data_IF_178925676003
#
_entry.id   IF_178925676003
#
_cell.length_a   1.000
_cell.length_b   1.000
_cell.length_c   1.000
_cell.angle_alpha   90.00
_cell.angle_beta   90.00
_cell.angle_gamma   90.00
#
_symmetry.space_group_name_H-M   'P 1'
#
loop_
_entity.id
_entity.type
_entity.pdbx_description
1 polymer ?
#
# COMPACT_ATOMS: atom_id res chain seq x y z
N UNK A 1 -15.08 -19.10 -8.83
CA UNK A 1 -15.12 -17.82 -9.39
C UNK A 1 -14.18 -16.94 -8.61
N UNK A 2 -13.29 -16.15 -9.23
CA UNK A 2 -12.30 -15.15 -8.64
C UNK A 2 -13.25 -14.13 -8.87
N UNK A 3 -13.48 -13.30 -7.46
CA UNK A 3 -14.58 -12.21 -7.68
C UNK A 3 -13.74 -11.47 -8.06
N UNK A 4 -13.75 -10.21 -8.86
CA UNK A 4 -13.54 -8.50 -9.35
C UNK A 4 -12.54 -8.20 -8.78
N UNK A 5 -11.26 -8.02 -9.46
CA UNK A 5 -10.24 -7.59 -8.77
C UNK A 5 -10.19 -6.38 -7.86
N UNK A 6 -10.03 -6.64 -6.53
CA UNK A 6 -10.19 -5.11 -5.52
C UNK A 6 -9.23 -4.29 -6.18
N UNK A 7 -9.56 -2.96 -5.85
CA UNK A 7 -8.94 -2.04 -6.53
C UNK A 7 -8.03 -1.19 -5.48
N UNK A 8 -6.80 -0.76 -4.61
CA UNK A 8 -6.48 -0.56 -3.59
C UNK A 8 -6.32 0.87 -4.07
N UNK A 9 -6.51 2.05 -3.00
CA UNK A 9 -5.96 3.29 -2.98
C UNK A 9 -4.04 3.17 -3.06
N UNK A 10 -3.74 4.44 -3.35
CA UNK A 10 -1.89 4.44 -2.82
C UNK A 10 -1.41 4.16 -1.59
N UNK A 11 -2.51 5.18 -0.68
CA UNK A 11 -2.52 4.61 0.80
C UNK A 11 -2.02 3.35 1.66
N UNK A 12 -3.44 2.86 0.82
CA UNK A 12 -3.32 1.16 1.44
C UNK A 12 -2.44 -0.47 0.95
N UNK A 13 -2.22 0.65 -0.17
CA UNK A 13 -1.14 -0.32 -1.22
C UNK A 13 0.32 -0.06 -0.55
N UNK A 14 0.88 1.15 -0.28
CA UNK A 14 2.00 0.96 0.48
C UNK A 14 2.24 0.62 2.01
N UNK A 15 0.90 0.47 2.46
CA UNK A 15 0.55 -0.04 3.98
C UNK A 15 0.84 -1.78 3.82
N UNK A 16 -0.05 -1.98 3.05
CA UNK A 16 -0.40 -3.51 2.71
C UNK A 16 0.66 -4.06 2.40
N UNK A 17 1.36 -3.96 1.27
CA UNK A 17 2.58 -4.20 0.51
C UNK A 17 4.09 -4.01 0.95
N UNK A 18 3.77 -3.07 2.13
CA UNK A 18 5.24 -2.50 2.19
C UNK A 18 5.85 -1.63 1.22
N UNK A 19 5.15 -1.04 0.08
CA UNK A 19 6.04 -0.47 -1.14
C UNK A 19 6.11 0.90 -0.86
N UNK A 20 7.10 1.58 -1.04
CA UNK A 20 7.58 3.11 -1.34
C UNK A 20 6.53 3.70 -2.67
N UNK A 21 6.73 4.99 -2.57
CA UNK A 21 6.33 5.72 -3.60
C UNK A 21 6.65 5.48 -4.75
N UNK A 22 8.42 5.15 -5.00
CA UNK A 22 8.99 4.54 -6.12
C UNK A 22 8.60 3.33 -7.13
N UNK A 23 8.10 2.61 -5.81
CA UNK A 23 7.72 0.91 -6.35
C UNK A 23 6.83 1.46 -7.06
N UNK A 24 5.56 2.00 -6.31
CA UNK A 24 4.22 1.79 -7.44
C UNK A 24 4.69 2.98 -8.47
N UNK A 25 5.50 4.04 -8.97
CA UNK A 25 5.44 4.42 -9.93
C UNK A 25 5.49 3.27 -11.46
N UNK A 26 6.10 2.23 -11.24
CA UNK A 26 6.27 1.33 -11.73
C UNK A 26 5.08 0.76 -12.70
N UNK A 27 3.92 1.48 -11.60
CA UNK A 27 2.27 0.70 -11.82
C UNK A 27 1.77 1.48 -12.87
N UNK A 28 0.55 1.02 -13.67
CA UNK A 28 -0.38 1.84 -13.81
C UNK A 28 -1.34 2.38 -13.12
N UNK A 29 -1.37 3.30 -12.41
CA UNK A 29 -2.75 3.34 -11.65
C UNK A 29 -4.16 3.80 -12.57
N UNK A 30 -5.18 3.25 -12.21
CA UNK A 30 -6.56 4.00 -12.26
C UNK A 30 -7.25 5.73 -11.11
N UNK A 31 -6.87 6.33 -12.06
CA UNK A 31 -7.25 7.88 -11.52
C UNK A 31 -8.85 7.54 -11.37
N UNK A 32 -9.29 8.33 -10.13
CA UNK A 32 -10.89 8.42 -9.54
C UNK A 32 -10.61 9.95 -9.09
N UNK A 33 -11.76 10.43 -8.56
CA UNK A 33 -11.93 11.38 -8.02
C UNK A 33 -11.64 11.66 -7.27
N UNK A 34 -10.75 12.54 -5.76
CA UNK A 34 -10.85 12.34 -4.75
C UNK A 34 -12.31 12.66 -3.72
N UNK A 35 -12.89 11.19 -3.19
CA UNK A 35 -13.68 11.99 -2.78
C UNK A 35 -14.02 12.77 -1.28
N UNK A 36 -12.86 12.92 -0.80
CA UNK A 36 -12.74 13.99 0.02
C UNK A 36 -12.40 15.22 -0.42
N UNK A 37 -12.46 15.89 -1.54
CA UNK A 37 -12.00 16.96 -1.99
C UNK A 37 -12.30 16.67 -4.06
N UNK A 38 -13.32 16.44 -3.77
CA UNK A 38 -14.32 16.15 -5.46
C UNK A 38 -13.96 17.13 -6.38
N UNK A 39 -13.74 18.33 -5.93
CA UNK A 39 -13.79 19.91 -7.25
C UNK A 39 -12.30 20.19 -7.31
N UNK A 40 -11.90 19.94 -6.63
CA UNK A 40 -10.08 20.89 -5.94
C UNK A 40 -8.58 20.03 -5.78
N UNK A 41 -9.29 18.58 -5.46
CA UNK A 41 -8.24 17.89 -4.45
C UNK A 41 -7.51 17.06 -5.87
N UNK A 42 -6.05 16.81 -5.92
CA UNK A 42 -5.79 15.84 -6.60
C UNK A 42 -6.57 14.40 -6.68
N UNK A 43 -6.79 13.34 -8.07
CA UNK A 43 -7.24 12.43 -8.08
C UNK A 43 -6.55 11.17 -7.58
N UNK A 44 -7.48 10.17 -6.83
CA UNK A 44 -7.04 9.24 -5.99
C UNK A 44 -6.76 8.50 -7.44
N UNK A 45 -5.27 7.58 -6.76
CA UNK A 45 -4.75 6.49 -7.60
C UNK A 45 -5.16 5.63 -6.87
N UNK A 46 -5.81 4.60 -7.71
CA UNK A 46 -6.52 3.11 -7.54
C UNK A 46 -5.28 2.10 -8.09
N UNK A 47 -4.64 0.84 -7.33
CA UNK A 47 -4.08 -0.08 -8.35
C UNK A 47 -4.71 -1.10 -8.34
N UNK A 48 -4.40 -2.48 -8.80
CA UNK A 48 -4.82 -3.63 -8.95
C UNK A 48 -3.92 -4.27 -8.16
N UNK A 49 -4.63 -5.03 -7.19
CA UNK A 49 -4.09 -5.97 -5.67
C UNK A 49 -3.31 -6.65 -6.34
N UNK A 50 -3.36 -7.39 -7.71
CA UNK A 50 -2.84 -8.61 -8.10
C UNK A 50 -1.33 -7.72 -8.40
N UNK A 51 -1.17 -6.94 -9.31
CA UNK A 51 -0.29 -6.52 -9.86
C UNK A 51 0.78 -5.65 -8.77
N UNK A 52 0.19 -5.33 -7.31
CA UNK A 52 0.86 -5.17 -6.28
C UNK A 52 1.37 -6.12 -5.54
N UNK A 53 0.51 -7.27 -5.15
CA UNK A 53 1.34 -8.53 -4.62
C UNK A 53 2.33 -8.94 -5.56
N UNK A 54 2.65 -9.35 -6.66
CA UNK A 54 3.42 -9.48 -7.62
C UNK A 54 4.66 -8.33 -7.52
N UNK A 55 4.44 -7.37 -7.13
CA UNK A 55 5.44 -6.47 -7.18
C UNK A 55 6.42 -6.34 -5.94
N UNK A 56 5.41 -6.96 -4.57
CA UNK A 56 5.90 -7.03 -3.42
C UNK A 56 6.42 -7.95 -3.43
N UNK A 57 6.22 -9.44 -4.25
CA UNK A 57 7.09 -11.16 -3.94
C UNK A 57 8.58 -10.44 -4.83
N UNK A 58 8.39 -9.91 -5.59
CA UNK A 58 9.25 -9.46 -6.48
C UNK A 58 10.30 -8.78 -5.75
N UNK A 59 9.84 -7.48 -5.07
CA UNK A 59 10.82 -7.15 -3.64
C UNK A 59 11.22 -7.71 -2.76
N UNK A 60 10.40 -8.79 -2.25
CA UNK A 60 10.47 -9.38 -0.84
C UNK A 60 10.42 -10.74 -0.94
N UNK A 61 10.71 -11.57 -2.21
CA UNK A 61 10.77 -13.01 -2.24
C UNK A 61 9.59 -13.79 -2.21
N UNK A 62 8.38 -13.39 -0.84
CA UNK A 62 7.53 -14.40 -0.55
C UNK A 62 6.65 -13.24 -0.10
N UNK A 63 4.92 -13.75 0.18
CA UNK A 63 3.96 -13.08 0.84
C UNK A 63 4.36 -13.10 2.08
N UNK A 64 4.77 -14.19 2.95
CA UNK A 64 5.46 -14.40 4.22
C UNK A 64 6.43 -13.19 4.60
N UNK A 65 7.73 -12.85 4.12
CA UNK A 65 8.25 -12.31 3.80
C UNK A 65 7.99 -10.98 3.71
N UNK A 66 6.97 -10.81 2.93
CA UNK A 66 5.87 -9.10 3.11
C UNK A 66 5.28 -8.85 4.08
N UNK A 67 4.40 -9.60 5.33
CA UNK A 67 4.08 -9.94 6.88
C UNK A 67 5.05 -9.72 7.67
N UNK A 68 5.84 -10.50 7.45
CA UNK A 68 7.25 -10.35 8.28
C UNK A 68 7.75 -8.85 8.51
N UNK A 69 7.56 -8.34 6.71
CA UNK A 69 8.23 -6.71 6.94
C UNK A 69 7.26 -5.66 8.00
N UNK A 70 6.05 -6.01 7.52
CA UNK A 70 4.88 -5.54 7.87
C UNK A 70 4.66 -5.63 9.53
N UNK A 71 5.12 -6.63 9.96
CA UNK A 71 5.00 -6.99 11.54
C UNK A 71 5.97 -6.00 12.18
N UNK A 72 6.99 -6.36 11.76
CA UNK A 72 8.05 -5.29 11.76
C UNK A 72 7.97 -4.29 11.93
N UNK A 73 7.65 -3.35 10.98
CA UNK A 73 6.94 -1.45 10.71
C UNK A 73 6.29 -1.80 11.27
N UNK A 74 5.09 -2.59 12.30
CA UNK A 74 3.94 -1.79 13.13
C UNK A 74 4.59 -2.31 14.61
N UNK A 75 5.40 -3.06 14.85
CA UNK A 75 6.33 -3.19 16.07
C UNK A 75 6.97 -2.09 16.54
N UNK A 76 7.90 -1.22 15.53
CA UNK A 76 8.62 -0.21 15.67
C UNK A 76 7.80 0.97 15.56
N UNK A 77 6.31 1.46 15.06
CA UNK A 77 5.35 2.55 15.26
C UNK A 77 5.28 2.14 16.87
N UNK A 78 4.88 1.29 17.22
CA UNK A 78 4.45 0.62 18.31
C UNK A 78 5.03 1.48 19.66
N UNK A 79 6.71 0.57 19.36
CA UNK A 79 7.46 1.55 20.29
C UNK A 79 7.96 2.98 20.30
N UNK A 80 7.65 3.49 19.19
CA UNK A 80 8.17 5.15 18.78
C UNK A 80 7.00 5.96 19.48
N UNK A 81 5.50 5.13 19.54
CA UNK A 81 4.21 5.70 19.96
C UNK A 81 4.98 5.33 21.54
N UNK A 82 4.80 4.81 22.24
CA UNK A 82 5.11 4.21 23.76
C UNK A 82 6.56 5.36 24.40
N UNK A 83 7.26 5.36 23.62
CA UNK A 83 8.45 6.48 24.01
C UNK A 83 8.30 7.50 23.97
N UNK A 84 7.23 8.60 23.39
CA UNK A 84 6.56 9.50 23.23
C UNK A 84 5.81 9.85 24.10
N UNK A 85 5.07 9.04 25.00
CA UNK A 85 3.60 8.93 26.42
C UNK A 85 4.88 9.10 27.20
N UNK A 86 6.29 8.61 27.34
CA UNK A 86 6.82 8.70 28.83
C UNK A 86 7.58 9.96 28.37
#
# INVERSE_FOLDING_TARGET
>A
MAARGSSLPKTHAKEAFCLSEKDLETLSPRLKANPRARKSGPPMKLYNQDELQALAVAKFGTLEAVEAERDRRLAVREQRAEAKLQ
#
